data_IF_640827577991
#
_entry.id   IF_640827577991
#
_cell.length_a   1.000
_cell.length_b   1.000
_cell.length_c   1.000
_cell.angle_alpha   90.00
_cell.angle_beta   90.00
_cell.angle_gamma   90.00
#
_symmetry.space_group_name_H-M   'P 1'
#
loop_
_entity.id
_entity.type
_entity.pdbx_description
1 polymer ?
#
# COMPACT_ATOMS: atom_id res chain seq x y z
N UNK A 1 -3.74 -40.20 -77.83
CA UNK A 1 -2.43 -39.53 -77.26
C UNK A 1 -1.97 -40.42 -76.51
N UNK A 2 -0.45 -39.76 -76.34
CA UNK A 2 0.58 -41.14 -75.89
C UNK A 2 0.81 -41.61 -74.27
N UNK A 3 1.69 -42.48 -74.29
CA UNK A 3 2.62 -42.61 -72.81
C UNK A 3 4.06 -42.69 -73.26
N UNK A 4 4.52 -42.12 -72.53
CA UNK A 4 6.21 -41.95 -72.84
C UNK A 4 6.71 -40.71 -71.59
N UNK A 5 7.97 -41.31 -70.92
CA UNK A 5 8.65 -42.35 -70.11
C UNK A 5 9.48 -41.59 -69.55
N UNK A 6 9.62 -42.90 -68.41
CA UNK A 6 11.11 -42.49 -67.60
C UNK A 6 11.13 -41.49 -66.69
N UNK A 7 12.31 -41.56 -65.39
CA UNK A 7 12.48 -42.66 -64.92
C UNK A 7 13.16 -42.45 -63.62
N UNK A 8 13.58 -42.86 -62.24
CA UNK A 8 14.72 -41.89 -61.31
C UNK A 8 15.91 -41.36 -61.57
N UNK A 9 15.94 -40.42 -60.65
CA UNK A 9 17.28 -40.12 -60.02
C UNK A 9 17.47 -39.32 -58.56
N UNK A 10 18.00 -40.03 -57.65
CA UNK A 10 18.24 -39.25 -56.44
C UNK A 10 19.12 -37.85 -56.34
N UNK A 11 18.75 -37.41 -54.72
CA UNK A 11 19.84 -36.77 -54.00
C UNK A 11 19.98 -35.33 -53.86
N UNK A 12 20.05 -35.15 -52.42
CA UNK A 12 20.24 -34.07 -51.66
C UNK A 12 19.29 -32.81 -51.61
N UNK A 13 18.87 -32.64 -50.20
CA UNK A 13 18.70 -31.66 -48.85
C UNK A 13 19.06 -32.08 -47.77
N UNK A 14 20.27 -32.05 -47.34
CA UNK A 14 20.48 -32.29 -45.49
C UNK A 14 20.26 -30.73 -45.35
N UNK A 15 20.07 -30.33 -44.07
CA UNK A 15 20.76 -29.24 -43.50
C UNK A 15 20.00 -27.92 -43.47
N UNK A 16 18.89 -27.88 -43.13
CA UNK A 16 18.40 -26.65 -42.23
C UNK A 16 17.71 -26.68 -40.93
N UNK A 17 18.32 -26.75 -39.50
CA UNK A 17 17.92 -26.66 -38.28
C UNK A 17 18.72 -26.60 -37.12
N UNK A 18 19.46 -25.30 -37.12
CA UNK A 18 20.25 -25.00 -35.92
C UNK A 18 20.13 -23.67 -35.68
N UNK A 19 19.38 -22.74 -36.32
CA UNK A 19 19.19 -20.99 -36.10
C UNK A 19 18.05 -20.58 -35.32
N UNK A 20 16.87 -21.42 -35.05
CA UNK A 20 15.57 -21.39 -34.28
C UNK A 20 16.19 -20.84 -32.98
N UNK A 21 16.30 -21.91 -32.28
CA UNK A 21 16.33 -22.10 -30.86
C UNK A 21 16.74 -21.74 -30.09
N UNK A 22 18.14 -20.57 -30.79
CA UNK A 22 19.19 -19.41 -30.35
C UNK A 22 17.80 -18.00 -30.09
N UNK A 23 17.12 -17.94 -31.08
CA UNK A 23 16.32 -16.62 -30.96
C UNK A 23 15.21 -16.32 -29.99
N UNK A 24 14.86 -17.48 -29.66
CA UNK A 24 14.04 -17.84 -28.25
C UNK A 24 14.37 -17.46 -27.17
N UNK A 25 15.22 -18.38 -26.92
CA UNK A 25 16.02 -18.30 -25.03
C UNK A 25 16.49 -16.84 -25.28
N UNK A 26 16.58 -16.20 -26.38
CA UNK A 26 17.34 -15.07 -26.14
C UNK A 26 16.27 -13.80 -25.74
N UNK A 27 14.99 -13.77 -26.49
CA UNK A 27 13.79 -13.28 -26.05
C UNK A 27 13.13 -13.58 -24.41
N UNK A 28 12.80 -14.60 -23.99
CA UNK A 28 12.74 -15.06 -22.99
C UNK A 28 13.68 -14.86 -21.77
N UNK A 29 14.88 -14.60 -22.29
CA UNK A 29 15.86 -13.75 -21.17
C UNK A 29 15.82 -11.91 -21.11
N UNK A 30 15.86 -11.64 -22.05
CA UNK A 30 14.87 -10.09 -21.72
C UNK A 30 14.14 -10.06 -20.94
N UNK A 31 13.07 -10.40 -21.74
CA UNK A 31 11.41 -10.42 -20.99
C UNK A 31 11.76 -10.48 -19.24
N UNK A 32 11.90 -12.12 -18.95
CA UNK A 32 12.42 -12.23 -17.78
C UNK A 32 13.21 -10.82 -16.80
N UNK A 33 14.35 -10.69 -17.43
CA UNK A 33 15.01 -9.47 -16.68
C UNK A 33 14.45 -8.17 -17.10
N UNK A 34 13.77 -7.68 -18.19
CA UNK A 34 12.91 -6.42 -17.64
C UNK A 34 11.78 -6.67 -16.80
N UNK A 35 11.37 -7.80 -16.38
CA UNK A 35 10.48 -8.02 -15.23
C UNK A 35 11.01 -7.58 -14.23
N UNK A 36 12.12 -8.39 -14.07
CA UNK A 36 12.95 -8.37 -12.71
C UNK A 36 13.49 -7.21 -12.78
N UNK A 37 13.67 -5.90 -13.47
CA UNK A 37 14.25 -4.20 -13.31
C UNK A 37 13.46 -3.82 -12.81
N UNK A 38 12.14 -3.91 -13.52
CA UNK A 38 10.61 -3.02 -13.40
C UNK A 38 9.69 -3.78 -11.99
N UNK A 39 10.23 -4.87 -11.63
CA UNK A 39 9.59 -5.49 -9.84
C UNK A 39 10.57 -4.49 -8.95
N UNK A 40 12.23 -4.44 -9.39
CA UNK A 40 13.14 -3.70 -8.45
C UNK A 40 12.51 -2.12 -8.29
N UNK A 41 12.70 -1.68 -9.50
CA UNK A 41 12.32 -0.31 -9.45
C UNK A 41 11.30 0.06 -8.53
N UNK A 42 10.24 -1.16 -8.95
CA UNK A 42 9.05 -1.08 -8.17
C UNK A 42 9.17 -0.89 -7.11
N UNK A 43 9.66 -1.60 -6.08
CA UNK A 43 10.50 -1.69 -4.40
C UNK A 43 11.13 -0.55 -4.17
N UNK A 44 11.71 0.37 -5.40
CA UNK A 44 12.57 1.10 -4.90
C UNK A 44 11.68 2.21 -4.96
N UNK A 45 10.24 2.45 -5.19
CA UNK A 45 9.00 3.30 -4.97
C UNK A 45 8.36 3.06 -3.67
N UNK A 46 8.30 2.28 -2.66
CA UNK A 46 7.38 1.53 -1.92
C UNK A 46 8.01 1.57 -0.87
N UNK A 47 6.90 2.06 0.18
CA UNK A 47 7.56 2.04 1.84
C UNK A 47 6.86 0.38 2.24
N UNK A 48 7.90 -0.01 2.49
CA UNK A 48 7.61 -1.28 2.99
C UNK A 48 7.33 -1.64 4.86
N UNK A 49 6.58 -1.75 5.42
CA UNK A 49 5.97 -1.63 6.83
C UNK A 49 5.93 -3.24 7.42
N UNK A 50 6.03 -3.51 8.52
CA UNK A 50 5.44 -4.80 8.97
C UNK A 50 5.17 -4.71 9.86
N UNK A 51 3.81 -5.85 10.48
CA UNK A 51 3.01 -5.48 11.32
C UNK A 51 3.45 -5.55 12.53
N UNK A 52 2.94 -4.54 12.99
CA UNK A 52 3.21 -4.78 14.77
C UNK A 52 2.50 -5.83 15.70
N UNK A 53 2.47 -6.24 16.78
CA UNK A 53 2.46 -7.38 17.34
C UNK A 53 1.72 -6.61 18.74
N UNK A 54 0.24 -6.95 18.45
CA UNK A 54 -0.33 -5.80 19.27
C UNK A 54 -1.26 -7.21 20.52
N UNK A 55 -1.40 -7.13 21.63
CA UNK A 55 -1.72 -8.50 23.00
C UNK A 55 -2.70 -8.03 22.57
N UNK A 56 -4.05 -9.07 22.90
CA UNK A 56 -5.33 -8.55 23.29
C UNK A 56 -5.80 -9.06 24.51
N UNK A 57 -7.12 -8.74 25.16
CA UNK A 57 -7.49 -9.05 26.49
C UNK A 57 -7.47 -10.97 26.66
N UNK A 58 -7.69 -11.29 25.23
CA UNK A 58 -7.67 -12.36 25.24
C UNK A 58 -6.36 -13.40 25.25
N UNK A 59 -5.12 -12.73 25.60
CA UNK A 59 -3.94 -13.29 25.08
C UNK A 59 -3.76 -13.64 24.22
N UNK A 60 -3.73 -13.63 22.93
CA UNK A 60 -3.45 -13.92 21.68
C UNK A 60 -3.08 -12.34 21.01
N UNK A 61 -2.43 -13.43 20.29
CA UNK A 61 -1.08 -12.09 19.64
C UNK A 61 -1.93 -12.25 18.39
N UNK A 62 -1.83 -10.92 18.06
CA UNK A 62 -2.12 -10.50 16.76
C UNK A 62 -1.80 -9.66 15.68
N UNK A 63 -1.35 -10.02 14.86
CA UNK A 63 -0.28 -8.66 13.69
C UNK A 63 -0.77 -8.15 13.34
N UNK A 64 -1.10 -6.79 13.11
CA UNK A 64 -1.88 -5.65 12.71
C UNK A 64 -1.35 -4.50 12.07
N UNK A 65 -1.55 -4.20 11.06
CA UNK A 65 -1.02 -2.96 9.69
C UNK A 65 -1.49 -1.71 10.65
N UNK A 66 0.02 -1.80 11.93
CA UNK A 66 0.47 -0.03 11.64
C UNK A 66 1.62 -0.23 11.67
N UNK A 67 1.81 1.72 11.38
CA UNK A 67 2.78 2.25 10.75
C UNK A 67 3.11 3.35 11.94
N UNK A 68 4.48 3.59 11.98
CA UNK A 68 4.83 5.16 12.12
C UNK A 68 4.40 6.22 11.20
N UNK A 69 3.74 7.14 11.96
CA UNK A 69 3.65 8.34 10.84
C UNK A 69 4.27 9.80 11.80
N UNK A 70 4.64 10.44 11.41
CA UNK A 70 4.82 12.18 12.18
C UNK A 70 3.36 12.90 11.78
N UNK A 71 3.11 13.01 12.94
CA UNK A 71 1.86 14.15 12.77
C UNK A 71 2.38 15.89 13.50
N UNK A 72 1.60 16.68 12.71
CA UNK A 72 2.12 17.82 12.54
C UNK A 72 1.33 18.71 13.54
N UNK A 73 2.01 18.88 15.02
CA UNK A 73 1.17 19.85 15.68
C UNK A 73 0.35 21.33 15.13
N UNK A 74 -0.05 22.23 15.84
CA UNK A 74 -0.25 23.60 15.87
C UNK A 74 0.82 24.57 15.98
N UNK A 75 1.52 24.27 17.21
CA UNK A 75 2.72 24.34 17.14
C UNK A 75 4.10 24.41 16.34
N UNK A 76 3.89 23.90 15.18
CA UNK A 76 5.05 22.91 14.17
C UNK A 76 6.20 21.87 15.02
N UNK A 77 5.61 21.60 16.37
CA UNK A 77 6.25 20.47 16.36
C UNK A 77 5.62 19.08 15.87
N UNK A 78 6.60 18.20 15.29
CA UNK A 78 5.88 16.76 15.06
C UNK A 78 6.34 15.62 16.02
N UNK A 79 5.09 15.07 16.15
CA UNK A 79 4.98 13.75 17.41
C UNK A 79 5.17 12.13 16.16
N UNK A 80 5.49 11.31 16.70
CA UNK A 80 5.83 10.00 16.21
C UNK A 80 4.94 9.17 16.65
N UNK A 81 3.93 8.76 15.89
CA UNK A 81 2.79 8.03 16.84
C UNK A 81 2.58 6.62 15.71
N UNK A 82 2.54 6.14 16.31
CA UNK A 82 2.01 4.36 15.55
C UNK A 82 0.28 4.41 14.94
N UNK A 83 0.10 4.51 14.35
CA UNK A 83 -1.63 4.82 13.58
C UNK A 83 -1.79 3.27 13.04
N UNK A 84 -2.97 2.98 12.59
CA UNK A 84 -3.91 1.51 12.26
C UNK A 84 -4.27 2.30 10.60
N UNK A 85 -3.64 1.57 10.23
CA UNK A 85 -3.98 1.34 8.39
C UNK A 85 -5.29 0.23 8.29
N UNK A 86 -6.77 1.16 8.44
CA UNK A 86 -7.95 0.22 8.80
C UNK A 86 -8.89 0.90 7.13
N UNK A 87 -8.56 -0.32 6.10
CA UNK A 87 -9.39 -0.42 5.03
C UNK A 87 -11.05 -0.66 5.41
N UNK A 88 -11.62 -0.73 6.84
CA UNK A 88 -12.77 -0.39 7.06
C UNK A 88 -12.86 0.58 7.03
N UNK A 89 -12.20 1.09 7.66
CA UNK A 89 -12.27 3.00 8.22
C UNK A 89 -12.92 4.04 6.89
N UNK A 90 -13.89 4.65 6.65
CA UNK A 90 -14.08 5.87 5.94
C UNK A 90 -13.21 7.04 5.84
N UNK A 91 -12.91 7.41 7.13
CA UNK A 91 -12.03 8.70 7.48
C UNK A 91 -10.84 8.19 8.27
N UNK A 92 -10.03 9.41 8.43
CA UNK A 92 -8.90 9.14 9.34
C UNK A 92 -9.84 9.26 10.78
N UNK A 93 -9.70 8.94 11.82
CA UNK A 93 -9.96 8.52 13.19
C UNK A 93 -9.01 9.27 13.99
N UNK A 94 -9.11 10.07 15.13
CA UNK A 94 -8.07 10.74 16.10
C UNK A 94 -8.79 10.60 17.19
N UNK A 95 -8.03 9.97 18.11
CA UNK A 95 -8.64 10.08 19.93
C UNK A 95 -8.45 11.06 20.39
N UNK A 96 -9.56 11.95 21.25
CA UNK A 96 -9.70 13.21 21.68
C UNK A 96 -8.62 13.60 22.21
N UNK A 97 -7.78 12.78 23.01
CA UNK A 97 -7.00 13.51 23.63
C UNK A 97 -5.28 13.44 22.67
N UNK A 98 -5.30 13.02 21.75
CA UNK A 98 -4.21 13.41 20.16
C UNK A 98 -4.38 14.74 19.81
N UNK A 99 -5.61 14.77 19.79
CA UNK A 99 -6.25 15.84 18.91
C UNK A 99 -6.29 17.17 19.81
N UNK A 100 -6.13 17.15 20.94
CA UNK A 100 -5.76 18.05 21.97
C UNK A 100 -4.13 18.47 22.17
N UNK A 101 -3.39 17.20 22.56
CA UNK A 101 -2.03 17.44 22.36
C UNK A 101 -1.37 18.11 20.99
N UNK A 102 -2.38 17.87 19.82
CA UNK A 102 -1.75 18.55 18.35
C UNK A 102 -2.13 19.81 18.00
N UNK A 103 -3.13 20.36 19.08
CA UNK A 103 -4.05 21.32 19.11
C UNK A 103 -4.60 21.53 18.00
N UNK A 104 -5.40 20.82 17.47
CA UNK A 104 -6.03 20.42 16.33
C UNK A 104 -7.37 21.72 16.39
N UNK A 105 -7.97 22.42 15.39
CA UNK A 105 -9.22 23.30 15.65
C UNK A 105 -10.55 22.06 15.15
N UNK A 106 -11.26 22.28 16.32
CA UNK A 106 -12.67 21.03 16.13
C UNK A 106 -13.44 22.20 15.39
N UNK A 107 -13.89 21.76 14.08
CA UNK A 107 -15.18 22.39 13.21
C UNK A 107 -16.65 21.82 13.92
N UNK A 108 -17.38 21.17 12.99
CA UNK A 108 -18.59 20.95 12.93
C UNK A 108 -19.05 19.79 13.92
N UNK A 109 -19.76 19.77 14.39
CA UNK A 109 -20.02 18.34 15.02
C UNK A 109 -21.03 17.36 14.45
N UNK A 110 -20.65 16.45 14.37
CA UNK A 110 -21.14 15.22 13.43
C UNK A 110 -21.45 13.54 14.32
N UNK A 111 -22.37 12.82 13.80
CA UNK A 111 -22.10 11.69 14.31
C UNK A 111 -20.92 10.69 12.93
N UNK A 112 -20.62 9.84 13.60
CA UNK A 112 -20.01 8.75 12.91
C UNK A 112 -20.79 6.94 13.21
N UNK A 113 -20.42 6.74 12.56
CA UNK A 113 -21.14 5.23 12.95
C UNK A 113 -19.80 3.73 12.48
N UNK A 114 -19.70 3.07 13.33
CA UNK A 114 -19.09 1.82 13.44
C UNK A 114 -19.95 0.53 13.93
N UNK A 115 -18.82 -0.53 13.99
CA UNK A 115 -19.51 -1.92 14.48
C UNK A 115 -20.01 -1.49 15.76
N UNK A 116 -19.67 -0.72 16.76
CA UNK A 116 -19.74 -0.01 18.15
C UNK A 116 -21.13 0.37 18.49
N UNK A 117 -21.55 0.74 17.14
CA UNK A 117 -22.91 2.28 17.24
C UNK A 117 -22.72 3.28 16.82
N UNK A 118 -23.20 4.32 17.06
CA UNK A 118 -23.05 5.52 16.22
C UNK A 118 -22.31 6.71 17.83
N UNK A 119 -21.40 7.76 17.46
CA UNK A 119 -20.53 7.88 18.09
C UNK A 119 -20.50 9.46 17.57
N UNK A 120 -20.75 10.49 18.37
CA UNK A 120 -20.17 12.11 18.46
C UNK A 120 -18.97 12.52 17.97
N UNK A 121 -18.53 13.05 16.77
CA UNK A 121 -16.99 13.57 16.42
C UNK A 121 -17.10 15.36 16.29
N UNK A 122 -16.64 15.37 16.11
CA UNK A 122 -15.83 16.96 15.27
C UNK A 122 -14.76 16.59 14.18
N UNK A 123 -15.07 17.74 12.73
CA UNK A 123 -14.10 17.53 11.93
C UNK A 123 -12.82 18.58 12.52
N UNK A 124 -11.14 18.05 11.78
CA UNK A 124 -10.63 18.73 12.05
C UNK A 124 -9.61 18.80 10.70
N UNK A 125 -9.00 19.61 10.52
CA UNK A 125 -7.66 19.18 9.40
C UNK A 125 -6.64 18.67 10.37
N UNK A 126 -6.35 17.80 9.33
CA UNK A 126 -5.24 17.00 10.08
C UNK A 126 -4.07 17.14 9.18
N UNK A 127 -2.36 17.18 9.50
CA UNK A 127 -1.72 16.51 8.46
C UNK A 127 -0.19 16.05 9.51
N UNK A 128 -0.36 14.98 8.25
CA UNK A 128 0.56 13.92 8.97
C UNK A 128 2.11 13.65 7.85
N UNK A 129 3.23 12.90 8.48
CA UNK A 129 3.81 12.47 7.28
C UNK A 129 4.42 11.29 7.52
N UNK A 130 3.90 10.44 6.71
CA UNK A 130 4.77 8.39 6.36
C UNK A 130 6.15 8.61 5.61
N UNK A 131 6.82 8.54 6.75
CA UNK A 131 8.53 8.24 6.60
C UNK A 131 9.01 6.74 6.14
N UNK A 132 9.58 6.54 5.21
CA UNK A 132 10.84 5.29 5.68
C UNK A 132 12.00 5.66 4.82
N UNK A 133 13.03 5.38 5.35
CA UNK A 133 14.72 5.74 4.49
C UNK A 133 14.49 7.04 4.22
N UNK A 134 14.45 7.43 2.56
CA UNK A 134 14.96 8.24 2.31
C UNK A 134 13.65 9.26 1.83
N UNK A 135 12.60 8.37 1.66
CA UNK A 135 11.47 8.53 1.19
C UNK A 135 10.40 9.12 2.46
N UNK A 136 9.75 10.54 2.12
CA UNK A 136 8.91 11.08 2.90
C UNK A 136 7.77 11.69 2.56
N UNK A 137 6.46 11.64 2.43
CA UNK A 137 4.66 12.05 1.85
C UNK A 137 4.30 12.46 3.13
N UNK A 138 3.94 13.98 2.97
CA UNK A 138 3.31 14.29 3.89
C UNK A 138 1.88 14.64 3.11
N UNK A 139 0.50 14.22 3.94
CA UNK A 139 -0.95 14.30 3.78
C UNK A 139 -1.66 14.71 4.28
N UNK A 140 -2.14 15.70 4.36
CA UNK A 140 -3.55 16.71 4.76
C UNK A 140 -4.74 16.44 4.33
N UNK A 141 -5.79 16.45 5.51
CA UNK A 141 -6.64 15.48 5.12
C UNK A 141 -7.81 16.17 5.90
N UNK A 142 -9.51 15.88 5.94
CA UNK A 142 -10.02 16.08 6.97
C UNK A 142 -10.19 14.94 7.81
N UNK A 143 -10.28 14.82 8.93
CA UNK A 143 -9.85 13.80 10.03
C UNK A 143 -11.35 14.26 10.64
N UNK A 144 -11.85 12.88 11.44
CA UNK A 144 -12.88 12.89 12.53
C UNK A 144 -12.20 12.60 13.91
N UNK A 145 -12.40 13.38 14.90
CA UNK A 145 -12.17 13.48 16.20
C UNK A 145 -13.23 13.12 16.55
N UNK A 146 -13.02 11.87 17.74
CA UNK A 146 -13.96 11.55 18.34
C UNK A 146 -14.11 12.20 19.79
N UNK A 147 -15.94 12.32 20.13
CA UNK A 147 -15.76 13.45 21.51
C UNK A 147 -16.12 12.70 22.65
N UNK A 148 -16.35 11.58 23.03
CA UNK A 148 -16.87 10.17 23.72
C UNK A 148 -15.38 10.10 24.47
N UNK A 149 -14.88 10.52 25.54
CA UNK A 149 -13.70 10.43 26.83
C UNK A 149 -13.80 8.66 27.15
N UNK A 150 -12.66 8.43 26.88
CA UNK A 150 -12.62 6.51 27.55
C UNK A 150 -12.26 5.52 26.60
N UNK A 151 -12.77 5.82 24.99
CA UNK A 151 -12.62 4.92 24.11
C UNK A 151 -10.63 4.98 23.65
N UNK A 152 -10.47 3.60 24.35
CA UNK A 152 -8.91 3.13 23.74
C UNK A 152 -8.67 2.88 22.32
N UNK A 153 -8.98 3.79 21.65
CA UNK A 153 -8.58 3.66 20.15
C UNK A 153 -7.00 4.26 19.86
N UNK A 154 -6.56 3.73 18.90
CA UNK A 154 -5.36 4.08 18.34
C UNK A 154 -5.78 5.36 17.04
N UNK A 155 -5.03 6.19 16.85
CA UNK A 155 -5.11 7.18 15.43
C UNK A 155 -5.35 6.05 14.55
N UNK A 156 -6.29 6.04 13.22
CA UNK A 156 -7.08 5.16 12.35
C UNK A 156 -6.42 6.03 10.83
N UNK A 157 -6.03 5.44 10.45
CA UNK A 157 -6.05 5.87 8.77
C UNK A 157 -6.89 5.18 7.73
N UNK A 158 -8.01 5.64 7.62
CA UNK A 158 -9.01 5.26 6.66
C UNK A 158 -9.04 5.86 5.30
N UNK A 159 -9.93 5.40 4.54
CA UNK A 159 -10.16 5.43 2.95
C UNK A 159 -9.95 7.00 2.48
N UNK A 160 -10.70 8.19 2.96
CA UNK A 160 -10.74 9.53 2.71
C UNK A 160 -9.27 9.67 3.36
N UNK A 161 -8.49 11.01 2.43
CA UNK A 161 -7.26 11.47 2.83
C UNK A 161 -5.99 10.62 2.54
N UNK A 162 -5.87 9.08 3.22
CA UNK A 162 -4.98 8.42 3.20
C UNK A 162 -5.18 7.15 2.34
N UNK A 163 -5.67 6.35 1.88
CA UNK A 163 -6.10 4.95 0.73
C UNK A 163 -6.19 6.04 -0.62
N UNK A 164 -6.48 7.16 -0.87
CA UNK A 164 -6.62 8.07 -2.19
C UNK A 164 -5.12 8.50 -2.51
N UNK A 165 -4.32 8.39 -1.06
CA UNK A 165 -2.91 8.63 -1.57
C UNK A 165 -1.85 7.67 -2.09
N UNK A 166 -2.22 6.55 -1.67
CA UNK A 166 -1.10 5.17 -1.69
C UNK A 166 -2.01 4.55 -2.39
N UNK A 167 -1.26 3.47 -3.22
CA UNK A 167 -2.07 1.83 -3.31
C UNK A 167 -1.52 1.11 -2.70
N UNK A 168 -2.37 0.47 -1.63
CA UNK A 168 -1.96 -0.15 -0.49
C UNK A 168 -2.18 -1.55 -0.51
N UNK A 169 -1.16 -2.74 -0.01
CA UNK A 169 -1.02 -3.73 -0.83
C UNK A 169 -1.14 -4.37 0.73
N UNK A 170 -2.00 -5.09 1.59
CA UNK A 170 -2.14 -6.03 2.88
C UNK A 170 -1.11 -7.21 2.32
N UNK A 171 -0.44 -7.44 3.08
CA UNK A 171 0.41 -8.86 2.81
C UNK A 171 0.22 -10.01 3.88
N UNK A 172 -0.87 -10.06 4.44
CA UNK A 172 -0.95 -10.86 5.45
C UNK A 172 -0.73 -11.91 6.10
N UNK A 173 0.40 -12.81 4.75
CA UNK A 173 0.53 -14.29 5.20
C UNK A 173 2.81 -14.00 5.61
N UNK A 174 3.11 -12.88 4.89
CA UNK A 174 4.51 -12.13 5.21
C UNK A 174 4.33 -11.22 6.09
N UNK A 175 3.04 -10.61 6.72
CA UNK A 175 3.01 -10.00 7.91
C UNK A 175 3.43 -8.17 7.27
N UNK A 176 3.35 -7.95 6.35
CA UNK A 176 3.91 -6.50 5.60
C UNK A 176 2.67 -5.78 4.96
N UNK A 177 2.73 -4.64 5.13
CA UNK A 177 2.11 -3.22 4.74
C UNK A 177 3.35 -2.62 3.57
N UNK A 178 2.80 -3.04 2.05
CA UNK A 178 3.14 -2.01 0.99
C UNK A 178 2.22 -0.75 0.62
N UNK A 179 2.78 0.58 0.99
CA UNK A 179 2.39 2.04 0.39
C UNK A 179 3.53 2.35 -0.87
N UNK A 180 2.38 2.22 -2.05
CA UNK A 180 3.43 3.04 -2.99
C UNK A 180 2.61 4.23 -3.08
N UNK A 181 3.41 5.70 -3.38
CA UNK A 181 2.51 6.74 -3.70
C UNK A 181 2.08 6.79 -5.28
N UNK A 182 0.54 7.31 -5.11
CA UNK A 182 -0.43 7.45 -6.50
C UNK A 182 0.34 8.59 -7.24
N UNK A 183 0.86 8.38 -8.22
CA UNK A 183 0.98 9.72 -9.26
C UNK A 183 -0.35 10.12 -9.74
N UNK A 184 -0.70 11.50 -9.80
CA UNK A 184 -1.96 11.88 -10.24
C UNK A 184 -1.66 13.32 -10.98
#
# INVERSE_FOLDING_TARGET
>A
MGRYLRQENHRAQQGLDETQGGYCQMQDAAIHRENSQERNAHLLMALLFRYVHVPRSDKTLRHAPFIPVLAHSAEGKLLEIIALVDSGADNIVIPRDLAEILGLKLGDALETAGIGGKVPVRKASFTFTVKQGREAHSVTATALVLMDSGQDIPLILGRNGFFEQFDITFRQKEEKLVLKKVQH
#
